data_IF_223387539302
#
_entry.id   IF_223387539302
#
_cell.length_a   1.000
_cell.length_b   1.000
_cell.length_c   1.000
_cell.angle_alpha   90.00
_cell.angle_beta   90.00
_cell.angle_gamma   90.00
#
_symmetry.space_group_name_H-M   'P 1'
#
loop_
_entity.id
_entity.type
_entity.pdbx_description
1 polymer ?
#
# COMPACT_ATOMS: atom_id res chain seq x y z
N UNK A 1 27.41 -14.46 -24.87
CA UNK A 1 26.64 -14.34 -23.48
C UNK A 1 27.35 -15.00 -22.75
N UNK A 2 27.59 -15.05 -21.36
CA UNK A 2 27.74 -15.26 -20.07
C UNK A 2 26.87 -16.33 -19.98
N UNK A 3 27.50 -17.41 -19.12
CA UNK A 3 26.35 -18.38 -18.84
C UNK A 3 26.62 -18.41 -16.94
N UNK A 4 24.90 -17.72 -16.58
CA UNK A 4 25.06 -17.70 -15.11
C UNK A 4 24.10 -18.54 -14.01
N UNK A 5 24.09 -18.27 -13.11
CA UNK A 5 23.37 -19.40 -12.49
C UNK A 5 22.29 -18.27 -11.79
N UNK A 6 21.27 -18.69 -11.89
CA UNK A 6 20.05 -17.54 -11.72
C UNK A 6 19.13 -18.16 -11.10
N UNK A 7 18.07 -17.63 -9.88
CA UNK A 7 17.63 -18.52 -8.86
C UNK A 7 15.91 -17.82 -9.49
N UNK A 8 15.22 -18.31 -9.81
CA UNK A 8 13.94 -17.63 -10.15
C UNK A 8 13.43 -17.72 -9.05
N UNK A 9 12.59 -16.55 -8.40
CA UNK A 9 11.63 -16.28 -6.92
C UNK A 9 10.12 -15.97 -7.64
N UNK A 10 9.38 -16.72 -7.95
CA UNK A 10 8.20 -16.51 -8.31
C UNK A 10 6.95 -15.75 -7.14
N UNK A 11 6.37 -15.09 -7.65
CA UNK A 11 5.06 -14.28 -6.66
C UNK A 11 4.09 -13.54 -7.43
N UNK A 12 3.23 -13.07 -6.57
CA UNK A 12 2.38 -12.36 -7.33
C UNK A 12 2.53 -10.55 -6.47
N UNK A 13 3.83 -10.57 -5.54
CA UNK A 13 4.01 -9.26 -4.85
C UNK A 13 3.24 -8.31 -5.02
N UNK A 14 2.23 -8.48 -3.67
CA UNK A 14 0.98 -7.53 -3.91
C UNK A 14 1.14 -7.18 -2.45
N UNK A 15 1.84 -6.07 -2.00
CA UNK A 15 2.86 -5.58 -2.40
C UNK A 15 4.03 -6.34 -2.15
N UNK A 16 5.26 -6.44 -3.24
CA UNK A 16 6.72 -6.38 -2.70
C UNK A 16 7.41 -6.30 -1.29
N UNK A 17 7.84 -6.71 -0.49
CA UNK A 17 8.53 -6.33 0.46
C UNK A 17 9.99 -7.25 0.88
N UNK A 18 10.03 -6.79 2.18
CA UNK A 18 11.59 -7.23 2.62
C UNK A 18 11.86 -8.37 3.10
N UNK A 19 10.50 -9.39 3.57
CA UNK A 19 10.77 -10.65 3.20
C UNK A 19 11.25 -11.75 1.84
N UNK A 20 10.84 -10.95 1.01
CA UNK A 20 11.10 -11.32 -0.97
C UNK A 20 12.60 -10.92 -1.15
N UNK A 21 12.59 -9.85 -0.46
CA UNK A 21 14.74 -8.77 -0.76
C UNK A 21 15.66 -10.25 0.20
N UNK A 22 15.22 -10.25 1.56
CA UNK A 22 15.77 -11.56 2.17
C UNK A 22 15.89 -13.02 1.32
N UNK A 23 14.79 -13.37 1.14
CA UNK A 23 15.12 -14.26 0.24
C UNK A 23 15.92 -14.69 -0.85
N UNK A 24 15.90 -13.41 -1.48
CA UNK A 24 16.54 -13.04 -2.76
C UNK A 24 18.07 -13.14 -2.16
N UNK A 25 18.89 -11.80 -1.27
CA UNK A 25 19.67 -11.99 -0.75
C UNK A 25 20.18 -12.92 -0.43
N UNK A 26 19.49 -14.26 0.53
CA UNK A 26 20.13 -15.09 0.82
C UNK A 26 20.56 -16.24 -0.50
N UNK A 27 19.95 -16.23 -1.84
CA UNK A 27 20.15 -16.82 -2.94
C UNK A 27 21.52 -16.68 -3.11
N UNK A 28 21.80 -15.46 -3.72
CA UNK A 28 22.78 -14.78 -3.52
C UNK A 28 24.25 -14.97 -2.98
N UNK A 29 24.09 -14.71 -1.37
CA UNK A 29 24.91 -14.92 -0.62
C UNK A 29 25.12 -16.45 -0.11
N UNK A 30 24.65 -17.32 0.21
CA UNK A 30 24.69 -18.30 0.85
C UNK A 30 24.86 -19.82 -0.11
N UNK A 31 23.69 -19.16 -1.58
CA UNK A 31 24.12 -20.49 -2.51
C UNK A 31 24.84 -20.25 -3.90
N UNK A 32 25.36 -18.97 -3.71
CA UNK A 32 26.45 -18.47 -5.26
C UNK A 32 25.97 -18.11 -6.07
N UNK A 33 24.15 -18.06 -6.30
CA UNK A 33 23.59 -17.80 -7.57
C UNK A 33 24.17 -15.96 -8.02
N UNK A 34 24.34 -16.20 -8.98
CA UNK A 34 24.64 -14.99 -9.63
C UNK A 34 23.87 -13.86 -9.79
N UNK A 35 22.50 -14.20 -10.12
CA UNK A 35 21.32 -13.51 -10.00
C UNK A 35 19.97 -14.34 -9.39
N UNK A 36 19.39 -13.13 -9.17
CA UNK A 36 17.82 -13.46 -8.63
C UNK A 36 16.88 -12.87 -9.81
N UNK A 37 15.79 -13.42 -10.12
CA UNK A 37 15.02 -13.01 -10.71
C UNK A 37 13.56 -13.15 -10.48
N UNK A 38 13.49 -12.31 -10.13
CA UNK A 38 11.72 -12.20 -9.68
C UNK A 38 10.59 -12.07 -10.39
N UNK A 39 9.91 -13.06 -10.62
CA UNK A 39 8.98 -13.84 -12.00
C UNK A 39 7.33 -12.94 -10.70
N UNK A 40 6.90 -12.15 -11.84
CA UNK A 40 5.55 -11.80 -11.83
C UNK A 40 4.40 -12.15 -12.41
N UNK A 41 3.93 -12.97 -11.46
CA UNK A 41 2.48 -13.56 -12.25
C UNK A 41 1.63 -12.61 -12.78
N UNK A 42 1.35 -12.98 -13.63
CA UNK A 42 0.04 -11.71 -14.55
C UNK A 42 -0.96 -12.26 -13.74
N UNK A 43 -1.51 -13.53 -14.18
CA UNK A 43 -2.64 -14.33 -13.52
C UNK A 43 -2.26 -15.99 -12.81
N UNK A 44 -1.88 -15.97 -11.15
CA UNK A 44 -1.90 -17.34 -10.84
C UNK A 44 -2.40 -18.37 -10.50
N UNK A 45 -2.20 -19.74 -11.53
CA UNK A 45 -3.18 -20.40 -11.79
C UNK A 45 -4.16 -20.81 -10.76
N UNK A 46 -3.81 -20.95 -9.23
CA UNK A 46 -4.62 -20.99 -7.92
C UNK A 46 -4.77 -20.41 -6.92
N UNK A 47 -4.96 -18.95 -7.90
CA UNK A 47 -5.02 -17.97 -7.11
C UNK A 47 -6.29 -16.90 -7.60
N UNK A 48 -7.23 -16.18 -6.69
CA UNK A 48 -8.14 -15.28 -7.29
C UNK A 48 -7.38 -14.30 -8.34
N UNK A 49 -8.36 -13.41 -8.94
CA UNK A 49 -7.03 -12.28 -9.65
C UNK A 49 -6.57 -10.86 -8.43
N UNK A 50 -5.49 -10.56 -8.50
CA UNK A 50 -5.17 -9.59 -7.84
C UNK A 50 -6.22 -8.73 -7.63
N UNK A 51 -6.62 -7.91 -6.76
CA UNK A 51 -7.22 -6.84 -6.66
C UNK A 51 -6.68 -5.29 -7.24
N UNK A 52 -5.14 -5.62 -7.34
CA UNK A 52 -3.89 -4.82 -7.55
C UNK A 52 -3.69 -4.52 -8.96
N UNK A 53 -3.45 -3.95 -9.66
CA UNK A 53 -3.17 -4.03 -11.57
C UNK A 53 -1.75 -4.77 -11.76
N UNK A 54 -1.38 -5.29 -12.68
CA UNK A 54 -0.08 -5.86 -12.77
C UNK A 54 0.88 -4.75 -12.92
N UNK A 55 0.48 -3.45 -13.56
CA UNK A 55 1.05 -2.26 -13.63
C UNK A 55 1.56 -1.70 -12.32
N UNK A 56 1.01 -2.01 -11.50
CA UNK A 56 1.11 -1.26 -10.18
C UNK A 56 2.08 -2.09 -9.30
N UNK A 57 2.12 -3.55 -9.42
CA UNK A 57 2.51 -4.77 -9.06
C UNK A 57 4.17 -4.26 -8.94
N UNK A 58 4.24 -4.12 -10.75
CA UNK A 58 5.48 -4.17 -11.39
C UNK A 58 6.38 -2.44 -10.77
N UNK A 59 5.60 -1.47 -10.33
CA UNK A 59 5.85 -0.39 -10.06
C UNK A 59 6.62 -0.04 -9.03
N UNK A 60 5.93 -1.07 -7.84
CA UNK A 60 6.39 -1.38 -6.68
C UNK A 60 7.52 -2.25 -6.68
N UNK A 61 7.83 -3.41 -7.71
CA UNK A 61 8.72 -4.16 -7.50
C UNK A 61 9.89 -3.11 -8.09
N UNK A 62 9.56 -2.39 -9.17
CA UNK A 62 10.97 -1.67 -9.96
C UNK A 62 11.38 -0.38 -8.71
N UNK A 63 10.24 0.15 -7.61
CA UNK A 63 10.63 0.69 -6.54
C UNK A 63 11.59 0.17 -5.74
N UNK A 64 11.25 -1.22 -5.40
CA UNK A 64 12.22 -2.39 -4.82
C UNK A 64 13.16 -2.46 -4.83
N UNK A 65 13.65 -2.81 -6.27
CA UNK A 65 14.62 -3.55 -6.66
C UNK A 65 16.05 -2.47 -7.52
N UNK A 66 15.48 -0.97 -7.43
CA UNK A 66 16.51 -0.20 -7.68
C UNK A 66 18.10 -0.26 -7.11
N UNK A 67 17.88 -0.50 -6.00
CA UNK A 67 19.28 -0.57 -5.41
C UNK A 67 20.05 -2.00 -5.45
N UNK A 68 19.41 -2.91 -6.16
CA UNK A 68 19.67 -4.17 -5.96
C UNK A 68 20.08 -4.64 -7.26
N UNK A 69 21.74 -4.54 -8.16
CA UNK A 69 21.72 -4.88 -9.45
C UNK A 69 21.52 -6.29 -9.84
N UNK A 70 22.12 -7.22 -8.97
CA UNK A 70 21.58 -8.85 -8.87
C UNK A 70 20.78 -9.18 -8.63
N UNK A 71 19.51 -7.98 -8.53
CA UNK A 71 18.22 -8.97 -8.55
C UNK A 71 17.38 -8.08 -9.23
N UNK A 72 16.97 -8.87 -10.00
CA UNK A 72 16.20 -8.34 -11.40
C UNK A 72 14.81 -8.69 -11.83
N UNK A 73 13.83 -7.78 -11.78
CA UNK A 73 12.50 -8.08 -12.60
C UNK A 73 12.16 -8.80 -13.52
N UNK A 74 11.86 -10.35 -14.18
CA UNK A 74 11.43 -10.97 -15.00
C UNK A 74 9.95 -10.76 -15.45
N UNK A 75 9.86 -10.48 -16.96
CA UNK A 75 8.72 -10.13 -17.00
C UNK A 75 8.11 -11.29 -18.42
N UNK A 76 8.82 -11.70 -18.37
CA UNK A 76 8.88 -13.33 -19.10
C UNK A 76 7.06 -13.73 -19.54
N UNK A 77 6.28 -13.16 -17.75
CA UNK A 77 5.12 -13.89 -18.25
C UNK A 77 4.09 -13.16 -18.85
N UNK A 78 4.41 -11.97 -18.65
CA UNK A 78 3.97 -10.99 -19.94
C UNK A 78 3.53 -10.97 -21.53
N UNK A 79 4.51 -11.60 -21.72
CA UNK A 79 4.36 -11.82 -23.04
C UNK A 79 3.86 -13.64 -23.35
N UNK A 80 3.46 -14.43 -22.46
CA UNK A 80 3.28 -15.89 -22.52
C UNK A 80 1.71 -15.91 -21.86
N UNK A 81 1.07 -16.88 -22.93
CA UNK A 81 -0.52 -17.27 -22.44
C UNK A 81 -1.00 -17.22 -20.90
N UNK A 82 -2.38 -16.93 -20.34
CA UNK A 82 -2.91 -16.71 -19.13
C UNK A 82 -3.15 -18.62 -18.79
N UNK A 83 -3.68 -18.80 -17.90
CA UNK A 83 -2.67 -18.34 -16.64
C UNK A 83 -1.40 -18.72 -16.63
N UNK A 84 -0.41 -17.93 -15.62
CA UNK A 84 1.22 -18.38 -15.94
C UNK A 84 1.46 -19.50 -15.47
N UNK A 85 1.29 -20.52 -15.87
CA UNK A 85 2.10 -22.01 -15.84
C UNK A 85 3.72 -21.85 -15.49
N UNK A 86 4.23 -22.27 -14.57
CA UNK A 86 5.30 -22.31 -14.02
C UNK A 86 6.19 -22.88 -15.45
N UNK A 87 5.60 -24.41 -15.85
CA UNK A 87 6.42 -24.86 -17.30
C UNK A 87 7.11 -23.93 -18.00
N UNK A 88 5.78 -23.60 -18.42
CA UNK A 88 5.75 -22.85 -19.79
C UNK A 88 6.86 -21.32 -19.64
N UNK A 89 6.98 -20.90 -18.11
CA UNK A 89 8.00 -19.87 -17.87
C UNK A 89 9.18 -20.48 -18.12
N UNK A 90 9.26 -21.75 -17.69
CA UNK A 90 10.93 -22.31 -17.46
C UNK A 90 11.19 -22.76 -18.92
N UNK A 91 9.99 -23.20 -19.65
CA UNK A 91 10.90 -23.81 -21.20
C UNK A 91 11.40 -21.86 -22.43
N UNK A 92 10.18 -21.23 -21.65
CA UNK A 92 10.53 -20.06 -22.37
C UNK A 92 11.78 -19.23 -22.29
N UNK A 93 12.58 -19.20 -20.29
CA UNK A 93 13.36 -18.81 -20.13
C UNK A 93 14.42 -19.80 -20.75
N UNK A 94 14.70 -20.94 -20.57
CA UNK A 94 15.39 -22.25 -21.29
C UNK A 94 15.74 -21.84 -23.01
N UNK A 95 14.88 -21.41 -23.39
CA UNK A 95 14.95 -21.28 -25.33
C UNK A 95 15.28 -19.76 -25.06
N UNK A 96 15.39 -18.78 -24.33
CA UNK A 96 16.20 -17.50 -24.52
C UNK A 96 17.20 -16.94 -24.14
N UNK A 97 17.74 -17.60 -23.08
CA UNK A 97 19.04 -17.61 -21.98
C UNK A 97 19.73 -18.63 -22.53
N UNK A 98 20.94 -18.39 -22.38
CA UNK A 98 21.88 -20.11 -21.80
C UNK A 98 22.19 -20.19 -20.30
N UNK A 99 21.44 -19.85 -19.76
CA UNK A 99 21.27 -19.69 -17.69
C UNK A 99 21.14 -21.51 -17.54
N UNK A 100 22.05 -21.54 -16.24
CA UNK A 100 21.47 -22.36 -15.28
C UNK A 100 20.17 -21.80 -14.56
N UNK A 101 18.61 -22.46 -14.76
CA UNK A 101 18.28 -21.66 -13.93
C UNK A 101 17.46 -23.10 -12.27
N UNK A 102 17.31 -22.10 -11.30
CA UNK A 102 16.32 -22.99 -10.05
C UNK A 102 15.70 -22.80 -9.89
N UNK A 103 14.37 -22.77 -9.26
CA UNK A 103 13.31 -22.01 -8.75
C UNK A 103 12.96 -22.17 -7.11
N UNK A 104 12.91 -20.86 -6.84
CA UNK A 104 12.21 -20.57 -5.68
C UNK A 104 11.12 -20.76 -4.97
N UNK A 105 10.60 -21.46 -4.08
CA UNK A 105 9.49 -21.52 -3.82
C UNK A 105 9.16 -21.64 -2.22
N UNK A 106 7.54 -21.27 -1.77
CA UNK A 106 7.48 -21.33 -0.64
C UNK A 106 6.87 -22.28 0.08
N UNK A 107 7.58 -22.83 0.98
CA UNK A 107 6.34 -24.17 1.73
C UNK A 107 4.59 -24.42 1.31
N UNK A 108 4.10 -23.47 1.63
CA UNK A 108 2.92 -23.48 1.57
C UNK A 108 2.76 -23.93 -0.29
N UNK A 109 3.43 -23.31 -1.05
CA UNK A 109 3.46 -24.00 -2.55
C UNK A 109 4.04 -25.23 -2.81
N UNK A 110 4.87 -25.48 -2.26
CA UNK A 110 5.83 -27.09 -2.04
C UNK A 110 4.70 -27.98 -1.89
N UNK A 111 4.02 -27.90 -1.08
CA UNK A 111 2.53 -28.89 -0.10
C UNK A 111 2.20 -29.49 -1.45
N UNK A 112 1.50 -28.11 -2.67
CA UNK A 112 0.56 -28.23 -3.33
C UNK A 112 1.26 -28.68 -4.91
N UNK A 113 2.46 -29.07 -4.88
CA UNK A 113 3.32 -29.07 -5.80
C UNK A 113 2.93 -29.65 -6.98
N UNK A 114 2.31 -31.04 -6.42
CA UNK A 114 1.83 -32.07 -7.22
C UNK A 114 0.66 -31.33 -8.06
N UNK A 115 -0.07 -30.23 -7.63
CA UNK A 115 -1.40 -29.47 -8.73
C UNK A 115 -0.50 -29.17 -9.86
N UNK A 116 1.02 -28.93 -9.58
CA UNK A 116 1.22 -27.56 -10.66
C UNK A 116 1.31 -28.91 -12.14
N UNK A 117 1.07 -27.85 -13.11
CA UNK A 117 1.06 -28.12 -14.58
C UNK A 117 2.59 -28.78 -15.08
N UNK A 118 2.42 -30.12 -15.18
CA UNK A 118 3.92 -31.06 -15.46
C UNK A 118 4.62 -30.59 -14.21
N UNK A 119 4.38 -31.20 -13.48
CA UNK A 119 5.33 -31.19 -11.91
C UNK A 119 6.77 -32.27 -12.40
N UNK A 120 6.18 -33.28 -12.59
CA UNK A 120 7.16 -34.52 -13.17
C UNK A 120 8.48 -33.57 -13.89
N UNK A 121 8.35 -33.06 -15.00
CA UNK A 121 8.65 -32.57 -16.14
C UNK A 121 9.69 -31.04 -15.57
N UNK A 122 9.04 -30.58 -14.57
CA UNK A 122 9.65 -29.25 -13.45
C UNK A 122 10.72 -29.97 -12.98
N UNK A 123 10.82 -31.18 -11.87
CA UNK A 123 11.50 -31.56 -11.39
C UNK A 123 12.88 -32.14 -12.14
N UNK A 124 12.86 -32.80 -13.57
CA UNK A 124 13.77 -33.03 -14.59
C UNK A 124 14.50 -31.80 -14.82
N UNK A 125 13.91 -30.50 -15.37
CA UNK A 125 13.96 -29.20 -15.92
C UNK A 125 15.23 -28.29 -14.51
N UNK A 126 14.68 -28.13 -13.74
CA UNK A 126 15.75 -27.06 -12.74
C UNK A 126 15.12 -27.75 -11.44
N UNK A 127 16.40 -27.55 -10.53
CA UNK A 127 16.44 -27.77 -9.05
C UNK A 127 15.51 -26.76 -8.47
N UNK A 128 14.65 -26.97 -7.48
CA UNK A 128 13.66 -26.56 -6.17
C UNK A 128 14.71 -26.21 -5.69
N UNK A 129 13.99 -24.72 -4.36
CA UNK A 129 14.73 -24.58 -3.01
C UNK A 129 13.43 -24.00 -2.50
N UNK A 130 12.89 -25.02 -1.59
CA UNK A 130 12.24 -24.63 -0.30
C UNK A 130 12.16 -23.25 0.35
N UNK A 131 11.65 -22.22 0.79
CA UNK A 131 11.87 -21.40 1.75
C UNK A 131 10.58 -22.22 2.75
N UNK A 132 11.39 -22.70 3.80
CA UNK A 132 10.55 -22.99 5.31
C UNK A 132 9.72 -21.84 5.29
N UNK A 133 8.32 -22.24 6.24
CA UNK A 133 7.53 -21.13 6.75
C UNK A 133 7.47 -21.61 8.83
N UNK A 134 7.36 -20.76 9.76
CA UNK A 134 7.79 -21.42 11.02
C UNK A 134 8.56 -22.78 11.07
N UNK A 135 9.31 -22.83 10.40
CA UNK A 135 10.43 -24.41 10.16
C UNK A 135 9.94 -25.23 9.60
N UNK A 136 8.52 -24.91 8.79
CA UNK A 136 7.58 -26.17 8.62
C UNK A 136 8.76 -26.60 6.79
N UNK A 137 8.27 -27.22 6.41
CA UNK A 137 8.79 -27.85 5.20
C UNK A 137 7.93 -28.97 4.58
N UNK A 138 7.53 -29.44 3.00
CA UNK A 138 6.98 -30.07 2.49
C UNK A 138 7.82 -31.76 2.64
N UNK A 139 6.82 -32.54 2.22
CA UNK A 139 7.66 -34.09 1.91
C UNK A 139 8.60 -34.36 0.80
N UNK A 140 8.97 -33.07 -0.28
CA UNK A 140 9.83 -33.54 -1.32
C UNK A 140 11.26 -33.29 -0.78
N UNK A 141 11.39 -34.55 -1.05
CA UNK A 141 13.46 -34.95 -0.78
C UNK A 141 14.17 -34.41 -2.13
N UNK A 142 13.63 -34.28 -3.04
CA UNK A 142 14.27 -33.30 -4.02
C UNK A 142 14.55 -31.93 -4.08
N UNK A 143 14.06 -31.30 -2.95
CA UNK A 143 14.06 -30.04 -2.70
C UNK A 143 15.21 -29.65 -1.98
N UNK A 144 15.86 -28.35 -2.24
CA UNK A 144 17.05 -27.95 -1.75
C UNK A 144 15.96 -27.31 -0.12
N UNK A 145 16.47 -27.28 1.03
CA UNK A 145 15.77 -26.40 1.78
C UNK A 145 16.52 -25.24 2.28
N UNK A 146 15.88 -24.18 2.81
CA UNK A 146 16.25 -23.01 2.71
C UNK A 146 15.04 -22.62 3.87
N UNK A 147 16.16 -22.07 5.02
CA UNK A 147 15.57 -21.80 6.01
C UNK A 147 14.54 -20.28 6.20
N UNK A 148 13.72 -20.46 7.08
CA UNK A 148 12.58 -19.47 7.61
C UNK A 148 13.32 -18.20 7.20
N UNK A 149 13.39 -16.98 6.33
CA UNK A 149 14.13 -15.93 6.42
C UNK A 149 13.40 -14.65 7.12
N UNK A 150 11.81 -14.61 7.18
CA UNK A 150 11.52 -13.76 7.49
C UNK A 150 9.41 -13.70 7.93
N UNK A 151 8.95 -13.32 9.23
CA UNK A 151 7.75 -12.98 9.12
C UNK A 151 6.60 -12.34 8.45
N UNK A 152 7.96 -11.60 7.60
CA UNK A 152 6.71 -10.51 7.30
C UNK A 152 6.17 -10.98 5.90
N UNK A 153 4.55 -10.82 6.01
CA UNK A 153 3.07 -10.84 4.52
C UNK A 153 2.95 -9.90 3.78
N UNK A 154 2.79 -10.11 2.52
CA UNK A 154 2.05 -8.91 2.09
C UNK A 154 0.79 -8.51 2.63
N UNK A 155 0.00 -9.44 2.98
CA UNK A 155 -1.32 -9.27 3.93
C UNK A 155 -1.07 -8.07 4.56
N UNK A 156 0.11 -8.42 5.81
CA UNK A 156 0.38 -7.39 7.10
C UNK A 156 0.64 -5.58 6.22
N UNK A 157 1.36 -5.93 5.24
CA UNK A 157 1.54 -4.80 4.93
C UNK A 157 0.04 -4.02 3.72
N UNK A 158 -0.81 -4.52 3.38
CA UNK A 158 -1.89 -4.35 2.73
C UNK A 158 -3.13 -3.68 3.74
N UNK A 159 -2.94 -4.17 4.86
CA UNK A 159 -3.46 -4.01 6.32
C UNK A 159 -2.66 -2.83 7.05
N UNK A 160 -2.08 -2.19 6.77
CA UNK A 160 -0.97 -1.39 7.71
C UNK A 160 -0.70 -1.32 8.68
N UNK A 161 -0.49 -3.16 9.22
CA UNK A 161 -0.13 -3.66 10.20
C UNK A 161 1.52 -3.61 10.33
N UNK A 162 1.98 -3.84 8.94
CA UNK A 162 3.81 -3.99 9.13
C UNK A 162 3.64 -2.66 7.98
N UNK A 163 5.27 -2.11 7.77
CA UNK A 163 5.90 -1.44 7.12
C UNK A 163 7.25 -1.82 6.57
N UNK A 164 6.86 -2.84 6.56
CA UNK A 164 8.44 -4.31 6.33
C UNK A 164 8.32 -4.15 4.70
N UNK A 165 8.71 -2.73 4.35
CA UNK A 165 9.03 -3.04 3.01
C UNK A 165 9.85 -1.62 2.20
N UNK A 166 10.20 -1.26 1.35
CA UNK A 166 10.79 -0.01 1.00
C UNK A 166 9.84 1.20 1.17
N UNK A 167 10.51 2.61 1.95
CA UNK A 167 9.73 3.72 1.77
C UNK A 167 9.15 4.03 0.70
N UNK A 168 9.76 3.85 -0.64
CA UNK A 168 8.98 4.22 -1.68
C UNK A 168 7.64 3.44 -2.08
N UNK A 169 7.85 2.49 -1.61
CA UNK A 169 6.57 1.49 -2.01
C UNK A 169 5.69 1.36 -1.01
N UNK A 170 5.69 1.82 0.03
CA UNK A 170 4.86 2.59 0.91
C UNK A 170 3.87 3.74 0.39
N UNK A 171 4.80 4.66 0.38
CA UNK A 171 4.39 5.98 -0.52
C UNK A 171 3.65 5.77 -1.86
N UNK A 172 4.29 5.12 -2.74
CA UNK A 172 3.63 4.51 -3.65
C UNK A 172 1.83 4.09 -3.49
N UNK A 173 2.02 3.59 -2.79
CA UNK A 173 0.54 2.72 -1.91
C UNK A 173 -0.21 3.66 -1.97
N UNK A 174 -0.08 4.55 -1.03
CA UNK A 174 -1.19 5.80 -0.76
C UNK A 174 -1.32 6.29 -1.98
N UNK A 175 -0.23 7.20 -2.38
CA UNK A 175 -0.19 8.09 -3.60
C UNK A 175 -0.89 7.72 -4.50
N UNK A 176 -1.42 6.59 -4.91
CA UNK A 176 -2.26 5.36 -6.05
C UNK A 176 -3.20 5.02 -5.49
N UNK A 177 -3.16 5.10 -4.33
CA UNK A 177 -5.12 4.80 -3.69
C UNK A 177 -5.08 3.09 -3.88
N UNK A 178 -4.00 3.03 -3.28
CA UNK A 178 -3.90 1.05 -3.47
C UNK A 178 -3.94 1.06 -1.80
N UNK A 179 -5.05 -0.35 -1.58
CA UNK A 179 -5.05 -0.41 -0.32
C UNK A 179 -5.56 -0.04 0.59
N UNK A 180 -6.63 1.02 0.11
CA UNK A 180 -6.81 2.40 1.01
C UNK A 180 -7.93 1.90 2.06
N UNK A 181 -9.22 1.30 1.53
CA UNK A 181 -10.11 0.17 2.51
C UNK A 181 -9.29 -0.34 3.62
N UNK A 182 -8.46 -1.60 3.05
CA UNK A 182 -7.92 -2.33 4.08
C UNK A 182 -6.76 -1.68 4.97
N UNK A 183 -6.04 -1.16 4.83
CA UNK A 183 -5.32 -0.01 5.50
C UNK A 183 -6.22 0.94 6.40
N UNK A 184 -7.64 1.95 6.08
CA UNK A 184 -8.03 2.66 6.95
C UNK A 184 -8.60 1.74 8.07
N UNK A 185 -8.86 0.96 8.11
CA UNK A 185 -9.86 -0.36 8.49
C UNK A 185 -8.71 -0.90 9.90
N UNK A 186 -7.52 -0.70 9.84
CA UNK A 186 -6.83 -0.67 10.92
C UNK A 186 -6.91 -0.11 11.35
N UNK A 187 -7.68 1.60 11.75
CA UNK A 187 -6.92 2.52 11.98
C UNK A 187 -8.36 2.93 12.50
N UNK A 188 -9.80 2.73 11.88
CA UNK A 188 -10.68 3.62 11.93
C UNK A 188 -12.07 2.55 12.23
N UNK A 189 -12.88 2.63 12.69
CA UNK A 189 -14.26 1.81 12.77
C UNK A 189 -15.34 2.10 11.02
N UNK A 190 -15.81 0.81 11.56
CA UNK A 190 -16.56 1.21 9.58
C UNK A 190 -17.41 2.18 9.45
N UNK A 191 -17.81 2.90 10.69
CA UNK A 191 -18.98 4.67 10.84
C UNK A 191 -17.87 5.48 10.42
N UNK A 192 -17.02 5.61 10.25
CA UNK A 192 -15.28 6.51 10.17
C UNK A 192 -14.93 6.34 9.41
N UNK A 193 -14.90 5.43 8.66
CA UNK A 193 -14.28 4.50 6.63
C UNK A 193 -15.45 5.47 6.03
N UNK A 194 -17.10 5.21 6.51
CA UNK A 194 -17.59 5.90 5.14
C UNK A 194 -17.90 7.12 5.10
N UNK A 195 -17.81 7.67 7.21
CA UNK A 195 -17.35 9.23 6.61
C UNK A 195 -16.48 9.83 5.70
N UNK A 196 -14.97 8.93 6.14
CA UNK A 196 -14.01 9.62 5.37
C UNK A 196 -14.43 9.62 3.67
N UNK A 197 -15.14 8.18 3.45
CA UNK A 197 -15.41 8.12 1.56
C UNK A 197 -16.26 9.24 1.12
N UNK A 198 -17.50 9.84 1.90
CA UNK A 198 -18.54 10.50 1.72
C UNK A 198 -17.56 11.93 1.37
N UNK A 199 -16.79 12.47 2.49
CA UNK A 199 -15.80 13.58 2.40
C UNK A 199 -15.19 13.58 1.22
N UNK A 200 -14.75 12.37 0.96
CA UNK A 200 -14.01 12.13 -0.38
C UNK A 200 -14.30 12.46 -1.51
N UNK A 201 -15.39 11.75 -1.26
CA UNK A 201 -16.37 12.23 -2.69
C UNK A 201 -17.05 13.55 -3.00
N UNK A 202 -17.28 14.47 -2.15
CA UNK A 202 -17.88 16.18 -2.01
C UNK A 202 -16.50 16.32 -2.26
N UNK A 203 -15.16 16.58 -1.70
CA UNK A 203 -13.88 17.07 -1.93
C UNK A 203 -13.80 17.07 -3.28
N UNK A 204 -13.51 15.78 -3.99
CA UNK A 204 -13.50 15.54 -5.09
C UNK A 204 -14.63 15.78 -6.13
N UNK A 205 -16.17 16.21 -5.92
CA UNK A 205 -16.72 16.90 -6.48
C UNK A 205 -16.54 18.55 -6.49
N UNK A 206 -16.26 19.12 -5.66
CA UNK A 206 -15.54 20.66 -5.81
C UNK A 206 -14.44 20.45 -6.23
N UNK A 207 -13.36 19.77 -5.94
CA UNK A 207 -12.03 19.98 -6.66
C UNK A 207 -12.03 19.84 -7.98
N UNK A 208 -12.96 19.77 -8.91
CA UNK A 208 -12.74 19.35 -10.42
C UNK A 208 -13.18 20.47 -10.85
N UNK A 209 -14.25 21.19 -10.16
CA UNK A 209 -14.49 22.33 -10.51
C UNK A 209 -13.23 23.69 -10.28
N UNK A 210 -12.22 23.24 -9.51
CA UNK A 210 -11.31 24.48 -9.45
C UNK A 210 -9.67 23.40 -9.94
N UNK A 211 -9.74 22.80 -11.28
CA UNK A 211 -8.94 22.15 -11.68
C UNK A 211 -7.57 21.37 -10.59
N UNK A 212 -8.00 21.02 -9.27
CA UNK A 212 -7.40 20.58 -8.66
C UNK A 212 -6.67 19.20 -9.05
N UNK A 213 -5.27 18.91 -8.22
CA UNK A 213 -4.98 17.60 -8.19
C UNK A 213 -5.73 16.58 -7.17
N UNK A 214 -6.47 15.74 -8.48
CA UNK A 214 -7.86 14.92 -7.83
C UNK A 214 -7.14 13.50 -6.80
N UNK A 215 -5.48 13.23 -7.27
CA UNK A 215 -4.91 12.23 -6.33
C UNK A 215 -4.71 13.23 -4.99
N UNK A 216 -4.12 14.09 -5.16
CA UNK A 216 -3.62 15.01 -3.69
C UNK A 216 -5.04 15.23 -2.94
N UNK A 217 -6.02 15.66 -3.35
CA UNK A 217 -7.35 15.87 -3.15
C UNK A 217 -7.94 14.46 -2.49
N UNK A 218 -7.53 13.35 -2.81
CA UNK A 218 -8.61 11.88 -2.60
C UNK A 218 -7.52 11.52 -1.43
N UNK A 219 -6.14 11.52 -1.68
CA UNK A 219 -5.23 11.08 -0.63
C UNK A 219 -6.44 11.66 1.14
N UNK A 220 -5.83 13.36 1.07
CA UNK A 220 -5.72 14.13 2.00
C UNK A 220 -7.77 13.90 2.61
N UNK A 221 -8.43 13.67 1.86
CA UNK A 221 -9.80 13.28 2.16
C UNK A 221 -10.09 12.05 3.10
N UNK A 222 -9.40 11.11 1.95
CA UNK A 222 -9.82 9.63 2.50
C UNK A 222 -8.51 9.23 4.26
N UNK A 223 -7.59 10.04 4.33
CA UNK A 223 -7.15 9.98 5.27
C UNK A 223 -7.35 11.11 6.60
N UNK A 224 -7.85 12.28 6.48
CA UNK A 224 -7.80 13.25 7.22
C UNK A 224 -8.44 12.99 8.52
N UNK A 225 -9.32 11.70 9.21
CA UNK A 225 -9.70 11.33 10.37
C UNK A 225 -8.69 9.71 10.74
N UNK A 226 -7.99 9.76 9.52
CA UNK A 226 -7.29 8.32 10.03
C UNK A 226 -6.62 7.65 11.74
N UNK A 227 -6.09 8.99 12.28
CA UNK A 227 -5.90 8.72 13.87
C UNK A 227 -6.88 9.35 14.63
N UNK A 228 -8.52 9.34 14.37
CA UNK A 228 -9.51 9.85 15.00
C UNK A 228 -9.83 9.31 16.25
N UNK A 229 -10.00 7.79 16.61
CA UNK A 229 -9.56 6.55 17.96
C UNK A 229 -8.77 6.42 18.14
N UNK A 230 -7.57 6.85 17.88
CA UNK A 230 -6.45 6.86 18.68
C UNK A 230 -6.14 7.43 20.37
N UNK A 231 -5.40 6.50 21.11
CA UNK A 231 -5.13 6.98 22.38
C UNK A 231 -3.25 7.27 22.04
N UNK A 232 -3.05 7.79 23.36
CA UNK A 232 -1.31 8.02 23.58
C UNK A 232 -0.35 6.63 23.00
N UNK A 233 -1.11 5.23 23.19
CA UNK A 233 -0.28 4.34 22.89
C UNK A 233 -0.24 4.26 21.76
N UNK A 234 -1.12 4.42 20.69
CA UNK A 234 -1.91 3.83 19.27
C UNK A 234 -0.64 4.93 18.93
N UNK A 235 -0.28 6.04 19.19
CA UNK A 235 0.19 7.27 18.31
C UNK A 235 1.98 6.49 18.65
N UNK A 236 2.28 6.29 20.27
CA UNK A 236 3.65 5.90 20.37
C UNK A 236 3.48 4.34 19.61
N UNK A 237 2.76 3.80 19.28
CA UNK A 237 3.38 2.54 18.00
C UNK A 237 3.33 2.52 17.02
N UNK A 238 2.90 3.57 16.08
CA UNK A 238 3.42 3.92 15.06
C UNK A 238 4.24 5.06 14.21
N UNK A 239 4.03 6.09 15.36
CA UNK A 239 4.55 7.36 15.30
C UNK A 239 6.66 7.53 16.82
N UNK A 240 6.52 6.95 17.44
CA UNK A 240 7.24 6.75 18.25
C UNK A 240 7.67 8.09 18.86
N UNK A 241 8.91 8.29 18.63
CA UNK A 241 9.26 9.86 18.42
C UNK A 241 8.27 11.39 18.01
N UNK A 242 7.41 10.70 17.35
CA UNK A 242 6.81 11.99 16.25
C UNK A 242 5.19 11.68 17.08
N UNK A 243 4.88 11.32 17.99
CA UNK A 243 3.72 10.99 18.69
C UNK A 243 3.45 12.02 19.54
N UNK A 244 4.87 12.86 19.86
CA UNK A 244 4.30 14.15 20.82
C UNK A 244 3.75 15.19 20.43
N UNK A 245 2.59 15.95 20.95
CA UNK A 245 1.56 16.71 20.17
C UNK A 245 1.69 17.95 20.82
N UNK A 246 3.27 17.93 22.06
CA UNK A 246 3.01 19.11 23.02
C UNK A 246 1.89 19.62 23.74
N UNK A 247 1.73 20.99 23.33
CA UNK A 247 0.32 22.08 23.87
C UNK A 247 -0.81 22.01 23.70
N UNK A 248 -1.07 20.63 22.19
CA UNK A 248 -1.80 20.98 21.11
C UNK A 248 -3.36 20.75 22.25
N UNK A 249 -4.44 21.49 22.17
CA UNK A 249 -5.61 20.92 22.32
C UNK A 249 -6.01 19.28 22.44
N UNK A 250 -6.50 18.59 23.06
CA UNK A 250 -7.03 17.09 22.89
C UNK A 250 -7.58 17.16 21.93
N UNK A 251 -8.63 17.61 20.98
CA UNK A 251 -9.35 17.78 20.10
C UNK A 251 -8.48 18.43 18.38
N UNK A 252 -7.42 18.37 18.62
CA UNK A 252 -6.44 18.86 17.34
C UNK A 252 -4.79 17.68 17.60
N UNK A 253 -5.76 16.99 18.51
CA UNK A 253 -4.47 15.62 18.70
C UNK A 253 -4.55 14.51 17.21
N UNK A 254 -5.83 14.20 16.66
CA UNK A 254 -5.99 12.95 15.64
C UNK A 254 -5.25 13.75 14.45
N UNK A 255 -5.58 15.72 13.98
CA UNK A 255 -5.46 15.65 12.44
C UNK A 255 -3.98 15.92 12.89
N UNK A 256 -3.35 15.82 13.61
CA UNK A 256 -1.79 16.05 14.38
C UNK A 256 -1.40 15.03 13.79
N UNK A 257 -1.74 13.39 14.66
CA UNK A 257 -1.27 11.84 14.40
C UNK A 257 -1.56 11.95 12.69
N UNK A 258 -2.60 12.12 12.34
CA UNK A 258 -2.79 11.40 11.06
C UNK A 258 -1.94 12.29 9.51
N UNK A 259 -1.64 13.58 9.95
CA UNK A 259 -0.35 14.29 9.48
C UNK A 259 1.14 13.30 9.70
N UNK A 260 1.41 12.74 10.97
CA UNK A 260 2.55 12.69 11.03
C UNK A 260 2.35 10.86 10.64
N UNK A 261 1.39 10.18 10.53
CA UNK A 261 1.26 8.81 9.99
C UNK A 261 1.16 8.71 8.62
N UNK A 262 1.04 9.77 8.36
CA UNK A 262 1.28 9.95 6.30
C UNK A 262 2.74 10.17 6.51
N UNK A 263 3.19 11.30 6.74
CA UNK A 263 4.80 11.62 6.92
C UNK A 263 5.52 10.57 7.02
N UNK A 264 5.44 10.10 7.98
CA UNK A 264 6.56 9.25 8.60
C UNK A 264 6.01 7.55 8.41
N UNK A 265 5.65 7.09 8.58
CA UNK A 265 5.25 5.67 8.73
C UNK A 265 4.68 5.79 7.01
N UNK A 266 4.13 6.15 6.11
CA UNK A 266 4.05 5.79 4.60
C UNK A 266 4.64 6.93 4.05
N UNK A 267 5.39 7.79 4.38
CA UNK A 267 6.60 8.57 3.50
C UNK A 267 5.70 9.35 2.52
N UNK A 268 4.58 9.74 2.78
CA UNK A 268 4.10 10.94 2.14
C UNK A 268 4.97 12.42 2.45
N UNK A 269 5.15 12.87 1.38
CA UNK A 269 5.86 13.97 1.11
C UNK A 269 5.41 15.51 0.53
N UNK A 270 3.83 15.21 -0.14
CA UNK A 270 2.84 16.06 -0.76
C UNK A 270 2.70 17.15 0.66
N UNK A 271 3.31 18.31 0.37
CA UNK A 271 2.91 19.28 1.66
C UNK A 271 1.03 19.50 1.60
N UNK A 272 0.75 19.48 0.77
CA UNK A 272 -0.99 19.67 0.77
C UNK A 272 -1.24 18.73 1.37
N UNK A 273 -1.29 17.94 0.69
CA UNK A 273 -1.88 16.48 1.92
C UNK A 273 -1.37 16.97 3.34
N UNK A 274 -0.50 17.04 3.72
CA UNK A 274 0.02 16.44 5.11
C UNK A 274 -0.39 18.13 5.65
N UNK A 275 -0.78 19.09 5.01
CA UNK A 275 -1.34 20.62 5.41
C UNK A 275 -3.03 19.85 5.94
N UNK A 276 -3.51 19.87 4.89
CA UNK A 276 -4.98 19.45 4.49
C UNK A 276 -5.68 18.76 5.87
N UNK A 277 -4.56 17.59 6.08
CA UNK A 277 -4.96 16.35 6.68
C UNK A 277 -4.59 17.19 8.71
N UNK A 278 -3.80 17.87 8.63
CA UNK A 278 -2.97 18.66 9.73
C UNK A 278 -4.19 20.16 10.32
N UNK A 279 -4.68 20.57 9.04
CA UNK A 279 -5.50 21.85 9.41
C UNK A 279 -7.35 21.61 9.42
N UNK A 280 -7.56 20.26 9.02
CA UNK A 280 -9.19 19.87 8.77
C UNK A 280 -9.87 20.11 9.56
N UNK A 281 -9.69 20.68 11.35
CA UNK A 281 -10.51 20.20 12.21
C UNK A 281 -10.37 22.08 12.58
N UNK A 282 -9.80 22.70 12.47
CA UNK A 282 -9.36 23.93 12.97
C UNK A 282 -9.68 25.19 11.49
N UNK A 283 -9.59 24.68 10.30
CA UNK A 283 -10.22 25.63 9.34
C UNK A 283 -8.59 26.40 9.26
N UNK A 284 -7.41 26.26 9.57
CA UNK A 284 -6.12 27.10 10.07
C UNK A 284 -5.53 27.52 8.65
N UNK A 285 -5.24 26.38 7.88
CA UNK A 285 -4.74 26.94 6.74
C UNK A 285 -5.63 27.11 5.11
N UNK A 286 -5.21 28.33 4.40
CA UNK A 286 -6.47 28.49 3.58
C UNK A 286 -5.81 28.16 1.84
N UNK A 287 -4.53 27.43 2.16
CA UNK A 287 -4.59 26.42 1.05
C UNK A 287 -5.65 25.95 0.27
N UNK A 288 -6.06 25.97 -1.20
CA UNK A 288 -7.45 25.39 -1.68
C UNK A 288 -7.11 24.32 -1.00
N UNK A 289 -6.66 23.06 -1.40
CA UNK A 289 -6.84 21.87 -0.50
C UNK A 289 -7.44 21.37 0.87
N UNK A 290 -6.19 22.30 1.80
CA UNK A 290 -6.93 22.14 2.81
C UNK A 290 -8.45 23.26 3.53
N UNK A 291 -8.66 23.89 2.56
CA UNK A 291 -10.14 24.40 2.42
C UNK A 291 -11.35 23.41 1.95
N UNK A 292 -11.05 22.80 0.84
CA UNK A 292 -11.99 21.93 0.57
C UNK A 292 -12.03 20.67 1.15
N UNK A 293 -10.95 20.33 1.65
CA UNK A 293 -11.22 19.22 3.19
C UNK A 293 -11.68 19.49 4.32
N UNK A 294 -11.63 20.64 4.44
CA UNK A 294 -11.91 21.35 5.78
C UNK A 294 -13.73 21.57 5.82
N UNK A 295 -13.93 22.41 4.43
CA UNK A 295 -15.51 22.71 3.79
C UNK A 295 -16.01 20.82 3.45
N UNK A 296 -15.63 19.69 2.74
CA UNK A 296 -16.24 18.53 2.26
C UNK A 296 -16.61 17.75 3.73
N UNK A 297 -15.58 17.90 5.21
CA UNK A 297 -16.00 17.19 6.19
C UNK A 297 -17.32 17.83 7.01
N UNK A 298 -17.45 19.14 6.51
CA UNK A 298 -18.15 20.07 7.65
C UNK A 298 -19.67 19.34 6.47
N UNK A 299 -19.56 19.52 5.24
CA UNK A 299 -21.08 19.65 4.39
C UNK A 299 -21.05 18.05 3.93
N UNK A 300 -20.86 17.37 3.92
CA UNK A 300 -20.91 15.49 3.61
C UNK A 300 -22.29 14.67 3.65
N UNK A 301 -22.92 14.54 3.14
CA UNK A 301 -24.48 14.29 2.64
C UNK A 301 -24.60 13.41 4.36
N UNK A 302 -24.19 13.29 4.59
CA UNK A 302 -24.08 12.08 5.96
C UNK A 302 -24.28 13.14 7.34
N UNK A 303 -24.41 14.21 7.28
CA UNK A 303 -23.99 15.09 7.88
C UNK A 303 -25.47 15.59 8.92
N UNK A 304 -26.44 15.03 8.05
CA UNK A 304 -27.94 15.15 8.69
C UNK A 304 -28.84 16.47 8.21
N UNK A 305 -28.29 17.60 7.30
CA UNK A 305 -28.47 18.71 7.34
C UNK A 305 -28.27 18.72 5.91
N UNK A 306 -29.31 19.89 5.01
CA UNK A 306 -29.19 20.76 3.56
C UNK A 306 -27.98 21.31 3.87
N UNK A 307 -26.78 20.68 2.82
CA UNK A 307 -25.69 21.08 2.68
C UNK A 307 -25.62 21.35 0.85
N UNK A 308 -26.71 21.58 0.17
CA UNK A 308 -26.58 21.50 -1.22
C UNK A 308 -26.03 23.46 -1.47
N UNK A 309 -26.45 24.28 -0.87
CA UNK A 309 -26.49 25.65 -0.76
C UNK A 309 -24.74 26.04 -0.86
N UNK A 310 -24.40 25.41 0.80
CA UNK A 310 -22.47 25.25 0.43
C UNK A 310 -22.25 24.44 -0.55
N UNK A 311 -22.78 23.50 -0.94
CA UNK A 311 -21.73 22.54 -1.34
C UNK A 311 -21.46 23.48 -3.21
N UNK A 312 -23.29 24.03 -3.48
CA UNK A 312 -22.97 24.57 -4.69
C UNK A 312 -21.87 26.58 -4.41
N UNK A 313 -22.11 26.58 -3.83
CA UNK A 313 -20.59 27.85 -3.26
C UNK A 313 -19.19 27.07 -3.62
N UNK A 314 -19.34 26.12 -2.60
CA UNK A 314 -17.93 25.72 -2.90
C UNK A 314 -17.44 25.20 -4.48
N UNK A 315 -18.02 24.70 -5.30
CA UNK A 315 -18.27 24.54 -6.71
C UNK A 315 -17.65 25.79 -7.53
N UNK A 316 -18.34 26.82 -7.04
CA UNK A 316 -18.07 28.55 -8.02
C UNK A 316 -17.13 29.13 -6.94
N UNK A 317 -17.12 29.62 -5.66
CA UNK A 317 -16.30 30.37 -4.66
C UNK A 317 -15.59 29.70 -3.59
N UNK A 318 -14.33 28.77 -3.58
CA UNK A 318 -14.06 28.33 -2.60
C UNK A 318 -13.14 29.07 -1.62
N UNK A 319 -12.70 30.19 -1.30
CA UNK A 319 -12.65 30.93 -0.27
C UNK A 319 -14.20 31.56 0.40
N UNK A 320 -14.94 32.05 -0.47
CA UNK A 320 -16.49 32.79 0.15
C UNK A 320 -17.16 31.24 1.02
N UNK A 321 -17.30 30.26 0.48
CA UNK A 321 -17.70 28.56 1.04
C UNK A 321 -16.89 28.48 1.92
N UNK A 322 -15.66 28.66 2.55
CA UNK A 322 -14.60 28.31 3.53
C UNK A 322 -15.04 29.53 4.44
N UNK A 323 -14.85 30.77 4.17
CA UNK A 323 -15.57 31.50 5.28
C UNK A 323 -16.99 31.57 5.97
N UNK A 324 -17.59 31.26 5.03
CA UNK A 324 -18.56 30.76 5.66
C UNK A 324 -19.41 29.37 6.32
N UNK A 325 -18.55 28.87 5.91
CA UNK A 325 -18.35 26.94 6.88
C UNK A 325 -17.87 27.31 8.37
N UNK A 326 -16.75 28.51 8.37
CA UNK A 326 -16.16 28.61 9.41
C UNK A 326 -16.45 29.47 10.02
N UNK A 327 -17.83 30.57 10.12
CA UNK A 327 -18.47 30.96 10.30
C UNK A 327 -19.43 30.39 11.45
N UNK A 328 -20.35 29.52 10.59
CA UNK A 328 -21.27 28.24 10.69
C UNK A 328 -20.89 27.24 11.73
N UNK A 329 -19.43 26.69 11.82
CA UNK A 329 -19.21 25.82 12.70
C UNK A 329 -18.79 26.69 13.77
N UNK A 330 -18.04 28.19 14.32
CA UNK A 330 -18.00 28.71 15.25
C UNK A 330 -19.08 29.27 15.87
N UNK A 331 -20.30 29.24 15.38
CA UNK A 331 -21.46 29.18 15.55
C UNK A 331 -22.00 27.95 16.53
N UNK A 332 -22.21 27.24 15.74
CA UNK A 332 -22.34 26.05 16.48
C UNK A 332 -21.88 25.43 18.11
N UNK A 333 -20.62 25.72 17.66
CA UNK A 333 -19.92 25.20 18.97
C UNK A 333 -20.02 26.13 19.86
N UNK A 334 -20.48 27.34 19.87
CA UNK A 334 -20.85 28.32 20.86
C UNK A 334 -22.31 28.08 21.22
N UNK A 335 -23.05 27.43 20.53
CA UNK A 335 -24.63 26.95 20.66
C UNK A 335 -24.52 25.23 21.69
N UNK A 336 -22.99 25.13 21.33
CA UNK A 336 -22.52 23.70 22.52
C UNK A 336 -22.56 24.25 23.56
N UNK A 337 -21.22 24.53 23.31
CA UNK A 337 -20.53 25.49 24.50
C UNK A 337 -21.79 25.63 25.65
N UNK A 338 -22.82 26.35 25.37
CA UNK A 338 -23.77 27.00 26.29
C UNK A 338 -24.69 25.82 26.56
N UNK A 339 -24.05 24.92 26.03
CA UNK A 339 -25.25 23.50 26.82
C UNK A 339 -24.29 22.39 27.67
N UNK A 340 -23.28 23.01 27.93
CA UNK A 340 -22.77 22.53 29.25
C UNK A 340 -22.46 23.19 30.28
#
# INVERSE_FOLDING_TARGET
MDHLKVALLGGTFNPIHNGHLKIAKHMLDYFNFDEVWLLLAKAAPLKDASEVAYDDRKAMMLLMLADYPNIKLCEIEAELPTPSYTIHTIEALQARYPHEFAFVIGSDQAQQFHLWKAYETLLEKVTFYEVGRNGSFSNWETFVRVDALSSTSSTAIRKGQSNDTNPKVLKYMIMHHLYDASILRQHMQPKRLAHSQRVCETALDIAKHHHLDLDVVQVAAMYHDVAKAWGINDAFCYLRKHSDVGDLPKHLWHPYWGSQLLKHYYHVDNRDILLAIRHHVNGSDASSISQIIYIADKIEPGRGYDSEPLLALAKTNLNQAFERVQDENKQYILKQGDRK
#
